data_IF_792004323779
#
_entry.id   IF_792004323779
#
_cell.length_a   1.000
_cell.length_b   1.000
_cell.length_c   1.000
_cell.angle_alpha   90.00
_cell.angle_beta   90.00
_cell.angle_gamma   90.00
#
_symmetry.space_group_name_H-M   'P 1'
#
loop_
_entity.id
_entity.type
_entity.pdbx_description
1 polymer ?
#
# COMPACT_ATOMS: atom_id res chain seq x y z
N UNK A 1 -48.32 37.67 14.29
CA UNK A 1 -47.40 36.63 14.77
C UNK A 1 -47.59 34.70 14.06
N UNK A 2 -48.78 34.40 12.88
CA UNK A 2 -49.04 33.04 12.70
C UNK A 2 -48.20 33.21 11.41
N UNK A 3 -47.90 34.26 11.06
CA UNK A 3 -47.03 34.29 9.31
C UNK A 3 -45.88 33.47 9.95
N UNK A 4 -44.43 33.76 10.80
CA UNK A 4 -43.74 33.07 10.73
C UNK A 4 -43.54 31.71 11.55
N UNK A 5 -44.33 31.40 12.11
CA UNK A 5 -44.59 29.38 12.66
C UNK A 5 -44.87 29.14 11.42
N UNK A 6 -45.47 29.38 10.13
CA UNK A 6 -45.80 28.44 9.38
C UNK A 6 -44.38 28.17 8.28
N UNK A 7 -43.70 29.70 8.05
CA UNK A 7 -42.00 29.14 7.64
C UNK A 7 -41.61 27.87 8.01
N UNK A 8 -41.69 28.89 9.65
CA UNK A 8 -40.49 27.87 10.51
C UNK A 8 -40.97 26.39 10.41
N UNK A 9 -42.04 25.69 10.48
CA UNK A 9 -42.73 24.29 9.83
C UNK A 9 -42.55 24.16 8.59
N UNK A 10 -42.54 24.90 7.58
CA UNK A 10 -42.28 24.65 6.05
C UNK A 10 -40.58 24.03 5.94
N UNK A 11 -39.96 25.07 6.53
CA UNK A 11 -38.44 24.89 6.40
C UNK A 11 -37.82 23.96 7.28
N UNK A 12 -38.68 23.44 8.16
CA UNK A 12 -38.42 22.25 8.67
C UNK A 12 -38.85 21.09 8.22
N UNK A 13 -40.22 21.48 7.84
CA UNK A 13 -40.57 19.76 6.82
C UNK A 13 -39.49 19.56 5.41
N UNK A 14 -38.81 20.69 4.46
CA UNK A 14 -37.78 20.56 3.69
C UNK A 14 -36.73 20.11 4.01
N UNK A 15 -36.18 20.47 5.43
CA UNK A 15 -35.09 19.61 5.81
C UNK A 15 -35.12 18.35 6.31
N UNK A 16 -36.08 17.94 6.48
CA UNK A 16 -36.44 16.73 6.94
C UNK A 16 -36.59 15.38 5.79
N UNK A 17 -37.03 15.91 4.85
CA UNK A 17 -37.39 15.33 3.64
C UNK A 17 -36.24 14.99 2.85
N UNK A 18 -35.21 16.28 3.18
CA UNK A 18 -33.62 16.72 2.21
C UNK A 18 -32.79 15.27 3.09
N UNK A 19 -33.24 15.16 3.95
CA UNK A 19 -32.12 14.39 5.16
C UNK A 19 -32.58 13.26 5.12
N UNK A 20 -33.89 12.59 4.80
CA UNK A 20 -34.38 11.09 4.37
C UNK A 20 -33.98 11.10 3.27
N UNK A 21 -34.43 12.12 2.31
CA UNK A 21 -33.71 11.23 0.62
C UNK A 21 -31.99 10.99 0.71
N UNK A 22 -31.29 11.86 1.66
CA UNK A 22 -30.21 11.35 1.73
C UNK A 22 -29.77 10.70 2.53
N UNK A 23 -30.18 9.79 3.65
CA UNK A 23 -30.31 8.56 3.93
C UNK A 23 -30.74 7.40 3.06
N UNK A 24 -31.68 7.48 2.19
CA UNK A 24 -31.87 6.65 1.36
C UNK A 24 -30.89 6.02 0.53
N UNK A 25 -30.38 7.61 -0.49
CA UNK A 25 -28.94 7.56 -1.07
C UNK A 25 -28.18 6.55 -0.83
N UNK A 26 -27.83 6.61 0.70
CA UNK A 26 -26.39 6.12 1.17
C UNK A 26 -26.71 4.91 1.68
N UNK A 27 -28.16 4.76 1.80
CA UNK A 27 -28.44 2.72 1.75
C UNK A 27 -28.43 2.32 0.60
N UNK A 28 -29.28 2.96 -0.53
CA UNK A 28 -28.60 2.38 -2.32
C UNK A 28 -27.19 2.45 -2.49
N UNK A 29 -26.77 3.01 -2.10
CA UNK A 29 -24.98 3.50 -2.54
C UNK A 29 -24.09 1.98 -1.16
N UNK A 30 -24.77 2.08 -0.41
CA UNK A 30 -24.46 0.55 0.68
C UNK A 30 -24.69 -1.12 0.15
N UNK A 31 -25.83 -1.02 -1.04
CA UNK A 31 -26.36 -1.96 -1.02
C UNK A 31 -25.49 -2.46 -2.51
N UNK A 32 -25.63 -0.91 -3.36
CA UNK A 32 -24.58 -1.73 -4.53
C UNK A 32 -23.10 -1.81 -4.18
N UNK A 33 -22.77 -1.39 -3.37
CA UNK A 33 -21.25 -1.64 -3.28
C UNK A 33 -20.82 -3.67 -2.40
N UNK A 34 -21.95 -3.63 -1.62
CA UNK A 34 -22.15 -4.74 -0.99
C UNK A 34 -22.66 -5.88 -2.34
N UNK A 35 -23.17 -5.64 -3.50
CA UNK A 35 -23.36 -6.10 -4.46
C UNK A 35 -22.41 -6.64 -5.24
N UNK A 36 -21.43 -5.36 -5.10
CA UNK A 36 -20.44 -5.55 -6.22
C UNK A 36 -19.27 -6.33 -5.55
N UNK A 37 -19.38 -6.13 -4.34
CA UNK A 37 -18.14 -7.32 -3.45
C UNK A 37 -18.58 -8.61 -3.42
N UNK A 38 -19.91 -8.80 -3.29
CA UNK A 38 -20.40 -10.44 -3.75
C UNK A 38 -20.38 -10.96 -5.05
N UNK A 39 -20.21 -9.87 -5.88
CA UNK A 39 -19.85 -10.22 -7.82
C UNK A 39 -18.76 -10.45 -7.77
N UNK A 40 -17.97 -9.58 -7.18
CA UNK A 40 -16.34 -9.78 -6.95
C UNK A 40 -16.37 -11.03 -6.28
N UNK A 41 -16.56 -11.66 -5.23
CA UNK A 41 -16.20 -12.89 -4.70
C UNK A 41 -16.45 -14.57 -5.44
N UNK A 42 -17.66 -14.05 -5.92
CA UNK A 42 -18.19 -15.25 -7.07
C UNK A 42 -17.03 -15.26 -8.06
N UNK A 43 -16.73 -14.13 -8.81
CA UNK A 43 -16.00 -14.24 -10.11
C UNK A 43 -14.54 -14.64 -9.35
N UNK A 44 -13.68 -14.31 -8.74
CA UNK A 44 -12.95 -14.59 -7.87
C UNK A 44 -12.93 -16.08 -7.61
N UNK A 45 -13.87 -16.92 -7.01
CA UNK A 45 -14.00 -18.33 -6.56
C UNK A 45 -13.99 -18.80 -8.34
N UNK A 46 -14.50 -18.60 -8.84
CA UNK A 46 -14.73 -19.13 -10.37
C UNK A 46 -13.68 -19.14 -11.00
N UNK A 47 -12.54 -18.26 -11.01
CA UNK A 47 -11.09 -18.00 -11.38
C UNK A 47 -10.06 -18.91 -10.09
N UNK A 48 -10.41 -19.06 -9.26
CA UNK A 48 -9.63 -20.36 -8.52
C UNK A 48 -10.15 -21.40 -8.60
N UNK A 49 -11.18 -22.09 -9.18
CA UNK A 49 -11.78 -23.73 -9.84
C UNK A 49 -11.18 -23.72 -10.98
N UNK A 50 -10.92 -22.43 -11.59
CA UNK A 50 -10.95 -23.06 -13.37
C UNK A 50 -9.23 -23.37 -13.04
N UNK A 51 -8.67 -22.29 -12.33
CA UNK A 51 -7.17 -22.24 -11.94
C UNK A 51 -7.23 -23.48 -11.86
N UNK A 52 -7.60 -24.49 -10.74
CA UNK A 52 -7.39 -25.54 -10.21
C UNK A 52 -7.34 -26.90 -11.54
N UNK A 53 -8.65 -26.40 -11.86
CA UNK A 53 -8.93 -27.16 -13.04
C UNK A 53 -7.77 -27.32 -13.89
N UNK A 54 -7.36 -26.22 -14.65
CA UNK A 54 -5.96 -25.98 -15.39
C UNK A 54 -4.52 -27.41 -14.67
N UNK A 55 -4.52 -26.44 -13.67
CA UNK A 55 -3.18 -27.76 -13.01
C UNK A 55 -3.11 -28.74 -13.06
N UNK A 56 -4.80 -29.36 -12.67
CA UNK A 56 -5.12 -30.92 -12.56
C UNK A 56 -4.44 -31.48 -13.87
N UNK A 57 -5.21 -30.38 -14.78
CA UNK A 57 -5.59 -31.45 -15.90
C UNK A 57 -3.93 -31.43 -16.88
N UNK A 58 -2.85 -30.01 -16.19
CA UNK A 58 -1.53 -30.15 -16.60
C UNK A 58 -0.97 -31.34 -15.91
N UNK A 59 -1.48 -31.32 -14.70
CA UNK A 59 -0.28 -32.33 -13.70
C UNK A 59 -0.81 -34.31 -14.65
N UNK A 60 -2.34 -34.20 -14.67
CA UNK A 60 -2.28 -35.17 -15.51
C UNK A 60 -2.14 -35.19 -16.90
N UNK A 61 -1.80 -34.35 -17.70
CA UNK A 61 -0.92 -34.86 -19.21
C UNK A 61 0.44 -34.75 -18.83
N UNK A 62 0.67 -34.42 -18.16
CA UNK A 62 2.67 -34.93 -18.03
C UNK A 62 2.59 -36.16 -17.28
N UNK A 63 1.87 -36.78 -16.93
CA UNK A 63 1.70 -37.74 -16.33
C UNK A 63 1.39 -38.94 -17.72
N UNK A 64 0.23 -38.92 -18.20
CA UNK A 64 0.25 -39.74 -19.66
C UNK A 64 0.61 -39.49 -20.92
N UNK A 65 1.89 -38.02 -20.95
CA UNK A 65 2.92 -37.95 -21.68
C UNK A 65 4.16 -37.09 -21.13
N UNK A 66 4.98 -38.16 -20.36
CA UNK A 66 5.82 -37.76 -19.75
C UNK A 66 7.17 -37.51 -20.89
N UNK A 67 7.40 -38.15 -22.21
CA UNK A 67 7.88 -37.87 -23.05
C UNK A 67 7.78 -36.29 -23.49
N UNK A 68 7.06 -35.79 -23.89
CA UNK A 68 6.49 -34.21 -24.37
C UNK A 68 7.41 -33.31 -22.80
N UNK A 69 7.59 -33.69 -21.44
CA UNK A 69 7.79 -33.18 -21.02
C UNK A 69 9.80 -33.11 -20.80
N UNK A 70 9.97 -34.27 -20.85
CA UNK A 70 11.66 -34.92 -20.90
C UNK A 70 12.86 -33.63 -21.36
N UNK A 71 13.44 -33.16 -20.51
CA UNK A 71 14.18 -32.60 -21.13
C UNK A 71 15.14 -32.78 -22.17
N UNK A 72 15.19 -32.06 -23.16
CA UNK A 72 16.09 -32.33 -24.54
C UNK A 72 17.64 -31.53 -23.78
N UNK A 73 18.31 -33.04 -23.89
CA UNK A 73 20.14 -32.94 -23.62
C UNK A 73 20.07 -31.53 -24.44
N UNK A 74 20.17 -30.10 -24.25
CA UNK A 74 20.18 -29.28 -24.99
C UNK A 74 21.62 -28.80 -25.35
N UNK A 75 22.65 -29.01 -25.74
CA UNK A 75 23.86 -28.82 -26.16
C UNK A 75 23.70 -27.06 -26.00
N UNK A 76 24.63 -26.97 -25.38
CA UNK A 76 24.91 -25.01 -25.07
C UNK A 76 24.65 -24.77 -26.47
N UNK A 77 23.72 -24.13 -26.80
CA UNK A 77 23.44 -23.18 -27.45
C UNK A 77 23.34 -22.21 -26.71
N UNK A 78 24.41 -20.56 -26.73
CA UNK A 78 23.98 -19.62 -25.98
C UNK A 78 22.80 -18.46 -26.12
N UNK A 79 21.75 -19.61 -25.62
CA UNK A 79 20.43 -18.73 -25.77
C UNK A 79 21.09 -17.22 -25.24
N UNK A 80 21.07 -16.07 -25.97
CA UNK A 80 21.06 -14.93 -25.49
C UNK A 80 19.85 -14.87 -24.90
N UNK A 81 19.60 -14.41 -23.74
CA UNK A 81 18.55 -13.81 -22.98
C UNK A 81 18.18 -12.56 -23.46
N UNK A 82 16.72 -12.57 -23.99
CA UNK A 82 16.34 -11.01 -24.22
C UNK A 82 16.64 -10.18 -23.62
N UNK A 83 17.21 -9.17 -24.08
CA UNK A 83 17.36 -8.03 -23.27
C UNK A 83 16.42 -7.62 -22.35
N UNK A 84 16.52 -8.13 -20.90
CA UNK A 84 15.73 -7.49 -19.98
C UNK A 84 15.54 -6.10 -19.14
N UNK A 85 14.47 -5.59 -19.27
CA UNK A 85 14.20 -4.35 -18.85
C UNK A 85 13.37 -4.06 -18.01
N UNK A 86 13.60 -3.13 -16.83
CA UNK A 86 12.81 -3.01 -15.96
C UNK A 86 12.53 -1.65 -15.68
N UNK A 87 11.58 -1.09 -15.39
CA UNK A 87 11.55 0.27 -15.31
C UNK A 87 11.74 0.48 -13.80
N UNK A 88 12.07 1.13 -12.99
CA UNK A 88 12.55 1.87 -11.81
C UNK A 88 10.93 2.99 -11.44
N UNK A 89 10.53 3.35 -11.10
CA UNK A 89 9.87 4.48 -10.63
C UNK A 89 10.79 5.09 -8.59
N UNK A 90 11.27 5.85 -8.92
CA UNK A 90 12.12 6.40 -7.56
C UNK A 90 11.50 7.78 -7.35
N UNK A 91 10.72 7.75 -6.00
CA UNK A 91 10.50 9.08 -5.03
C UNK A 91 11.18 9.56 -4.11
N UNK A 92 11.02 10.64 -3.71
CA UNK A 92 11.32 11.36 -2.49
C UNK A 92 10.93 11.29 -1.27
N UNK A 93 11.25 11.90 -0.76
CA UNK A 93 10.61 12.32 0.89
C UNK A 93 9.16 12.02 1.04
N UNK A 94 8.57 11.05 1.60
CA UNK A 94 7.37 10.76 1.66
C UNK A 94 6.96 11.20 3.43
N UNK A 95 6.56 12.86 3.66
CA UNK A 95 6.21 13.59 4.89
C UNK A 95 5.25 13.79 5.41
N UNK A 96 4.96 13.67 6.54
CA UNK A 96 3.41 13.89 7.05
C UNK A 96 3.65 15.51 7.31
N UNK A 97 2.41 16.34 6.99
CA UNK A 97 2.71 17.87 7.39
C UNK A 97 1.23 18.16 8.10
N UNK A 98 1.34 18.72 8.60
CA UNK A 98 -0.30 19.17 9.82
C UNK A 98 -1.18 19.24 8.30
N UNK A 99 -0.76 20.70 7.29
CA UNK A 99 -1.78 20.37 6.39
C UNK A 99 -2.30 19.32 5.27
N UNK A 100 -1.36 18.44 5.39
CA UNK A 100 -1.77 17.22 4.65
C UNK A 100 -2.62 16.26 5.70
N UNK A 101 -2.53 16.17 6.92
CA UNK A 101 -3.40 15.67 7.91
C UNK A 101 -4.37 16.34 7.92
N UNK A 102 -4.51 17.41 7.66
CA UNK A 102 -6.23 18.34 7.71
C UNK A 102 -7.04 18.29 6.22
N UNK A 103 -6.31 17.80 5.90
CA UNK A 103 -6.85 18.12 4.16
C UNK A 103 -6.88 16.26 3.87
N UNK A 104 -6.54 15.15 4.59
CA UNK A 104 -6.55 13.90 4.52
C UNK A 104 -7.92 13.32 5.49
N UNK A 105 -8.32 14.68 6.79
CA UNK A 105 -8.88 13.87 7.84
C UNK A 105 -10.53 14.18 7.49
N UNK A 106 -11.40 12.98 7.56
CA UNK A 106 -12.60 12.42 6.94
C UNK A 106 -13.77 13.37 8.34
N UNK A 107 -14.84 13.04 7.79
CA UNK A 107 -15.83 13.88 9.05
C UNK A 107 -15.95 13.01 10.15
N UNK A 108 -15.56 11.84 10.06
CA UNK A 108 -15.85 10.40 10.58
C UNK A 108 -14.99 10.40 11.51
N UNK A 109 -13.17 10.97 11.26
CA UNK A 109 -12.39 11.09 12.11
C UNK A 109 -10.90 9.96 11.26
N UNK A 110 -11.59 9.37 10.36
CA UNK A 110 -10.59 8.71 9.83
C UNK A 110 -9.74 9.74 8.75
N UNK A 111 -8.48 8.81 8.52
CA UNK A 111 -7.59 9.49 7.23
C UNK A 111 -7.73 9.27 6.07
N UNK A 112 -7.83 9.87 5.00
CA UNK A 112 -7.82 9.23 3.53
C UNK A 112 -6.45 10.04 2.37
N UNK A 113 -5.67 9.40 1.97
CA UNK A 113 -4.55 10.30 1.40
C UNK A 113 -4.81 9.64 -0.12
N UNK A 114 -6.09 9.36 -0.95
CA UNK A 114 -5.86 8.76 -2.14
C UNK A 114 -5.48 10.19 -3.32
N UNK A 115 -6.16 10.92 -2.44
CA UNK A 115 -6.41 12.21 -3.33
C UNK A 115 -5.16 13.09 -3.61
N UNK A 116 -4.27 12.92 -2.41
CA UNK A 116 -2.96 13.53 -2.73
C UNK A 116 -1.68 12.93 -3.35
N UNK A 117 -2.13 11.78 -3.62
CA UNK A 117 -1.23 11.26 -4.67
C UNK A 117 -2.02 10.35 -6.20
N UNK A 118 -2.93 11.51 -6.35
CA UNK A 118 -3.68 11.16 -7.34
C UNK A 118 -3.42 11.72 -8.69
N UNK A 119 -2.37 12.55 -8.41
CA UNK A 119 -1.53 12.97 -9.91
C UNK A 119 -0.35 12.00 -10.03
N UNK A 120 0.28 11.53 -9.35
CA UNK A 120 1.53 10.45 -9.48
C UNK A 120 0.86 8.83 -9.45
N UNK A 121 0.04 8.23 -9.11
CA UNK A 121 -0.53 7.18 -9.21
C UNK A 121 -0.18 6.53 -10.59
N UNK A 122 -0.28 6.75 -11.43
CA UNK A 122 -0.30 6.40 -12.65
C UNK A 122 1.45 6.15 -13.15
N UNK A 123 1.96 6.40 -12.43
CA UNK A 123 3.47 6.62 -12.93
C UNK A 123 4.16 5.18 -11.81
N UNK A 124 3.58 5.32 -10.38
CA UNK A 124 3.96 4.57 -9.31
C UNK A 124 3.38 2.72 -10.06
N UNK A 125 2.37 3.14 -10.36
CA UNK A 125 1.49 1.88 -10.61
C UNK A 125 1.68 1.12 -12.02
N UNK A 126 2.90 2.10 -13.17
CA UNK A 126 3.33 1.63 -14.30
C UNK A 126 4.90 1.11 -14.14
N UNK A 127 5.31 1.48 -12.82
CA UNK A 127 6.64 0.93 -12.80
C UNK A 127 6.71 -0.50 -12.54
N UNK A 128 7.74 -1.43 -13.19
CA UNK A 128 7.94 -2.59 -12.49
C UNK A 128 8.56 -2.69 -10.77
N UNK A 129 9.24 -1.19 -10.28
CA UNK A 129 9.23 -1.35 -8.59
C UNK A 129 9.28 -0.10 -8.36
N UNK A 130 8.25 0.13 -7.40
CA UNK A 130 8.55 1.44 -7.06
C UNK A 130 8.97 1.65 -6.06
N UNK A 131 10.08 2.68 -5.45
CA UNK A 131 10.42 3.07 -4.24
C UNK A 131 10.24 4.44 -3.59
N UNK A 132 10.32 4.90 -2.07
CA UNK A 132 10.40 5.92 -1.97
C UNK A 132 11.05 6.19 -0.05
N UNK A 133 11.15 7.00 -0.16
CA UNK A 133 11.61 7.59 1.43
C UNK A 133 10.76 7.66 2.27
N UNK A 134 10.37 6.96 3.27
CA UNK A 134 9.50 7.10 4.46
C UNK A 134 10.16 7.79 5.62
N UNK A 135 9.90 9.27 5.44
CA UNK A 135 9.90 10.35 6.84
C UNK A 135 9.49 10.50 7.75
N UNK A 136 8.55 9.74 8.37
CA UNK A 136 7.67 10.17 9.15
C UNK A 136 7.14 8.26 9.79
N UNK A 137 6.58 8.22 11.09
CA UNK A 137 6.82 6.52 11.86
C UNK A 137 5.10 6.78 11.95
N UNK A 138 4.62 5.56 12.13
CA UNK A 138 3.27 5.16 11.99
C UNK A 138 3.13 4.06 13.57
N UNK A 139 3.17 5.41 14.23
CA UNK A 139 3.08 4.58 15.97
C UNK A 139 1.48 5.21 16.35
N UNK A 140 0.30 5.30 15.74
CA UNK A 140 -0.94 6.01 16.35
C UNK A 140 -0.90 7.28 16.43
N UNK A 141 -2.17 7.74 17.29
CA UNK A 141 -2.45 8.34 17.71
C UNK A 141 -1.59 9.12 18.80
N UNK A 142 -1.50 10.84 19.31
CA UNK A 142 -1.86 11.70 18.17
C UNK A 142 -1.11 11.76 17.02
N UNK A 143 -1.61 12.14 15.78
CA UNK A 143 -1.04 11.96 14.59
C UNK A 143 -0.84 14.02 14.29
N UNK A 144 0.86 14.11 13.72
CA UNK A 144 1.23 15.52 13.76
C UNK A 144 2.17 15.23 12.65
N UNK A 145 2.12 16.68 12.19
CA UNK A 145 3.47 16.81 11.53
C UNK A 145 4.85 16.76 12.19
N UNK A 146 6.00 18.29 11.78
CA UNK A 146 6.84 18.39 12.40
C UNK A 146 6.55 19.15 13.98
N UNK A 147 7.13 18.94 15.38
CA UNK A 147 8.78 17.87 14.98
C UNK A 147 8.28 16.51 14.62
N UNK A 148 7.17 15.65 14.78
CA UNK A 148 6.95 14.31 15.25
C UNK A 148 6.65 13.60 14.88
N UNK A 149 6.41 14.06 13.21
CA UNK A 149 6.08 13.26 12.23
C UNK A 149 5.61 12.00 12.17
N UNK A 150 4.15 12.45 13.01
CA UNK A 150 3.44 10.64 13.25
C UNK A 150 2.41 10.39 12.15
N UNK A 151 2.16 9.65 11.15
CA UNK A 151 1.35 9.54 10.13
C UNK A 151 0.16 8.18 10.71
N UNK A 152 -1.09 8.57 10.16
CA UNK A 152 -2.09 7.63 10.34
C UNK A 152 -1.86 6.23 9.51
N UNK A 153 -1.99 4.92 9.55
CA UNK A 153 -1.58 3.88 9.39
C UNK A 153 -2.30 3.65 7.74
N UNK A 154 -3.10 4.69 7.91
CA UNK A 154 -4.02 4.50 6.40
C UNK A 154 -3.18 5.10 5.02
N UNK A 155 -2.07 6.14 5.52
CA UNK A 155 -1.14 6.41 4.87
C UNK A 155 -0.21 4.78 3.97
N UNK A 156 -0.23 4.03 4.97
CA UNK A 156 0.92 2.96 4.33
C UNK A 156 -0.04 2.11 3.31
N UNK A 157 -1.13 1.85 4.21
CA UNK A 157 -2.21 1.48 2.70
C UNK A 157 -2.65 1.54 1.48
N UNK A 158 -2.62 3.82 1.55
CA UNK A 158 -2.60 4.59 0.45
C UNK A 158 -1.52 4.02 -0.37
N UNK A 159 -0.51 4.21 0.38
CA UNK A 159 1.32 4.17 -0.34
C UNK A 159 1.23 2.55 -1.40
N UNK A 160 0.96 1.53 -0.58
CA UNK A 160 0.34 0.23 -1.29
C UNK A 160 -0.42 0.44 -2.26
N UNK A 161 -1.64 0.56 -2.30
CA UNK A 161 -2.68 0.95 -2.90
C UNK A 161 -2.00 1.27 -4.20
N UNK A 162 -1.38 2.66 -4.75
CA UNK A 162 -0.71 2.84 -5.73
C UNK A 162 0.41 2.45 -5.96
N UNK A 163 0.93 1.33 -5.59
CA UNK A 163 2.29 0.80 -6.46
C UNK A 163 3.14 0.74 -5.37
N UNK A 164 3.47 1.16 -4.58
CA UNK A 164 4.83 1.12 -3.50
C UNK A 164 4.86 0.06 -3.19
N UNK A 165 6.20 -0.36 -3.61
CA UNK A 165 6.92 -1.91 -3.17
C UNK A 165 7.86 -1.82 -2.52
N UNK A 166 8.34 -0.35 -1.79
CA UNK A 166 9.76 -0.74 -1.24
C UNK A 166 9.85 0.67 -0.79
N UNK A 167 9.96 1.18 0.71
CA UNK A 167 10.02 2.03 1.42
C UNK A 167 11.35 2.12 2.27
N UNK A 168 12.27 2.67 1.86
CA UNK A 168 13.08 3.34 2.54
C UNK A 168 12.98 4.13 3.49
N UNK A 169 13.87 3.47 4.87
CA UNK A 169 13.53 3.81 6.15
C UNK A 169 14.53 4.92 6.65
N UNK A 170 15.72 4.55 6.52
CA UNK A 170 17.22 4.80 6.87
C UNK A 170 17.17 6.29 6.76
N UNK A 171 16.58 7.20 7.32
CA UNK A 171 16.70 8.75 7.53
C UNK A 171 16.38 9.29 8.52
N UNK A 172 16.68 10.81 8.31
CA UNK A 172 16.83 11.41 10.39
C UNK A 172 15.43 10.96 11.02
N UNK A 173 14.13 11.09 10.10
CA UNK A 173 12.98 10.58 11.01
C UNK A 173 13.12 9.05 11.91
N UNK A 174 13.91 7.95 11.00
CA UNK A 174 13.83 6.91 11.41
C UNK A 174 13.62 6.41 13.34
N UNK A 175 14.18 6.84 14.16
CA UNK A 175 13.38 6.81 15.56
C UNK A 175 12.94 8.20 16.22
N UNK A 176 12.37 8.89 15.07
CA UNK A 176 11.78 10.13 15.53
C UNK A 176 10.69 9.91 16.87
N UNK A 177 10.22 8.86 17.00
CA UNK A 177 9.03 8.21 17.92
C UNK A 177 9.49 7.21 18.61
N UNK A 178 10.92 7.29 18.81
CA UNK A 178 11.78 5.88 19.78
C UNK A 178 11.84 4.69 18.84
N UNK A 179 12.38 4.00 19.60
CA UNK A 179 12.38 2.42 19.32
C UNK A 179 10.55 1.33 19.11
N UNK A 180 10.12 1.94 19.84
CA UNK A 180 8.88 2.11 19.99
C UNK A 180 8.34 2.32 18.10
N UNK A 181 8.37 3.12 17.95
CA UNK A 181 8.01 3.70 16.81
C UNK A 181 8.56 3.26 15.57
N UNK A 182 9.67 3.10 15.57
CA UNK A 182 10.25 2.31 14.45
C UNK A 182 9.44 1.01 14.42
N UNK A 183 9.56 -0.13 15.78
CA UNK A 183 9.21 -1.10 15.32
C UNK A 183 7.64 -1.12 14.89
N UNK A 184 6.85 0.27 15.72
CA UNK A 184 5.76 0.11 14.74
C UNK A 184 5.23 0.60 13.11
N UNK A 185 6.29 0.94 13.02
CA UNK A 185 6.26 0.98 11.73
C UNK A 185 6.89 0.21 10.48
N UNK A 186 7.54 -0.61 11.06
CA UNK A 186 7.81 -1.89 10.09
C UNK A 186 6.41 -2.82 10.40
N UNK A 187 6.20 -3.05 11.19
CA UNK A 187 5.28 -3.39 11.09
C UNK A 187 3.80 -3.40 10.82
N UNK A 188 3.80 -2.18 10.58
CA UNK A 188 2.40 -1.27 9.71
C UNK A 188 2.85 -1.45 8.28
N UNK A 189 4.20 -1.36 7.33
CA UNK A 189 4.70 -1.43 6.38
C UNK A 189 4.46 -3.08 6.14
N UNK A 190 4.95 -3.88 6.46
CA UNK A 190 5.00 -5.42 6.44
C UNK A 190 3.30 -5.74 6.49
N UNK A 191 2.62 -5.20 6.94
CA UNK A 191 1.17 -5.63 7.01
C UNK A 191 0.38 -4.59 5.99
N UNK A 192 1.09 -3.82 5.18
CA UNK A 192 0.14 -3.12 4.14
C UNK A 192 1.03 -3.88 2.80
N UNK A 193 2.07 -5.12 3.23
CA UNK A 193 2.76 -5.41 1.78
C UNK A 193 3.66 -4.74 1.23
N UNK A 194 4.15 -3.97 1.69
CA UNK A 194 5.18 -2.65 1.20
C UNK A 194 6.28 -3.32 2.23
N UNK A 195 7.78 -3.84 1.47
CA UNK A 195 9.08 -3.91 1.91
C UNK A 195 9.88 -2.56 2.86
N UNK A 196 10.64 -3.07 3.58
CA UNK A 196 11.13 -1.91 3.92
C UNK A 196 13.04 -2.20 3.69
N UNK A 197 13.71 -0.98 3.84
CA UNK A 197 15.19 -1.34 3.58
C UNK A 197 16.01 -0.01 4.47
N UNK A 198 16.96 -0.09 4.70
CA UNK A 198 17.99 0.44 5.69
C UNK A 198 17.79 0.51 7.28
N UNK A 199 16.53 0.36 7.80
CA UNK A 199 16.42 -0.25 9.57
C UNK A 199 15.52 -1.40 9.39
N UNK A 200 15.83 -2.04 10.90
CA UNK A 200 15.82 -3.56 11.22
C UNK A 200 14.91 -3.67 12.63
N UNK A 201 14.07 -4.33 12.96
CA UNK A 201 13.28 -4.63 14.22
C UNK A 201 14.11 -5.45 15.31
N UNK A 202 15.44 -5.96 14.69
CA UNK A 202 16.25 -6.75 15.72
C UNK A 202 17.61 -6.54 14.35
N UNK A 203 18.78 -7.09 15.58
CA UNK A 203 19.89 -7.47 15.00
C UNK A 203 19.66 -9.27 13.94
N UNK A 204 18.70 -9.80 14.69
CA UNK A 204 18.80 -11.40 13.54
C UNK A 204 18.06 -10.91 12.39
N UNK A 205 17.18 -9.89 12.38
CA UNK A 205 16.42 -9.34 10.75
C UNK A 205 17.63 -8.88 10.15
N UNK A 206 18.80 -7.91 10.43
CA UNK A 206 19.56 -7.25 10.05
C UNK A 206 20.44 -8.68 9.43
N UNK A 207 20.67 -9.04 10.17
CA UNK A 207 21.99 -10.65 9.56
C UNK A 207 21.50 -11.48 8.95
N UNK A 208 20.02 -11.80 8.71
CA UNK A 208 19.81 -12.13 7.22
C UNK A 208 20.05 -11.89 6.01
N UNK A 209 20.42 -10.66 5.57
CA UNK A 209 20.51 -10.03 4.37
C UNK A 209 21.79 -9.43 4.45
N UNK A 210 22.61 -8.95 6.00
CA UNK A 210 23.52 -7.95 5.92
C UNK A 210 23.47 -6.93 5.68
N UNK A 211 22.07 -6.34 5.60
CA UNK A 211 21.27 -4.88 5.57
C UNK A 211 21.49 -4.98 4.23
N UNK A 212 21.34 -5.84 2.95
CA UNK A 212 20.80 -5.36 1.67
C UNK A 212 19.94 -6.16 1.45
N UNK A 213 18.89 -5.52 0.84
CA UNK A 213 17.25 -5.69 0.32
C UNK A 213 17.95 -6.17 -0.84
N UNK A 214 17.38 -7.75 -1.41
CA UNK A 214 17.30 -7.98 -2.48
C UNK A 214 16.07 -8.59 -2.90
N UNK A 215 15.51 -7.72 -4.38
CA UNK A 215 14.25 -8.19 -5.47
C UNK A 215 14.23 -8.46 -6.27
N UNK A 216 13.65 -9.88 -7.06
CA UNK A 216 14.14 -10.20 -8.05
C UNK A 216 12.83 -9.51 -9.17
N UNK A 217 12.68 -8.66 -10.00
CA UNK A 217 11.94 -8.07 -10.64
C UNK A 217 12.04 -8.05 -12.22
N UNK A 218 11.44 -8.65 -12.99
CA UNK A 218 11.46 -9.43 -14.47
C UNK A 218 12.51 -10.17 -14.14
N UNK A 219 13.16 -11.30 -13.86
CA UNK A 219 14.33 -11.98 -13.44
C UNK A 219 15.40 -10.91 -13.47
N UNK A 220 15.75 -10.05 -13.20
CA UNK A 220 16.89 -9.32 -12.89
C UNK A 220 16.49 -9.23 -11.12
N UNK A 221 17.81 -9.26 -10.61
CA UNK A 221 18.22 -9.10 -9.50
C UNK A 221 18.86 -7.99 -9.06
N UNK A 222 17.93 -6.98 -8.20
CA UNK A 222 18.16 -5.71 -7.70
C UNK A 222 18.63 -5.50 -6.16
N UNK A 223 19.53 -4.99 -5.36
CA UNK A 223 20.07 -5.29 -3.96
C UNK A 223 19.91 -3.88 -4.50
N UNK A 224 18.89 -3.60 -3.06
CA UNK A 224 18.88 -1.94 -2.44
C UNK A 224 20.00 -1.81 -1.22
N UNK A 225 20.15 -0.79 -1.08
CA UNK A 225 21.20 -0.57 -0.17
C UNK A 225 20.56 0.84 0.79
N UNK A 226 20.61 1.02 1.80
CA UNK A 226 19.76 2.40 2.36
C UNK A 226 20.55 2.56 3.40
N UNK A 227 21.37 3.59 4.20
CA UNK A 227 21.84 4.24 5.11
C UNK A 227 21.66 5.65 5.61
N UNK A 228 21.37 6.10 6.60
CA UNK A 228 21.28 7.22 7.34
C UNK A 228 22.93 7.64 8.10
N UNK A 229 23.62 9.05 7.71
CA UNK A 229 24.31 9.54 8.82
C UNK A 229 23.75 9.88 10.13
N UNK A 230 22.82 10.56 10.19
CA UNK A 230 22.13 11.46 11.06
C UNK A 230 20.77 10.63 11.72
N UNK A 231 20.39 10.89 13.08
CA UNK A 231 18.72 10.69 13.41
C UNK A 231 18.27 12.11 13.53
N UNK A 232 18.25 13.12 13.42
CA UNK A 232 17.43 14.26 13.82
C UNK A 232 18.46 14.69 14.77
N UNK A 233 19.49 14.46 15.45
CA UNK A 233 19.74 15.32 16.45
C UNK A 233 19.82 13.93 17.72
N UNK A 234 19.09 12.92 17.25
CA UNK A 234 18.90 11.56 18.46
C UNK A 234 19.83 10.71 18.28
N UNK A 235 20.29 10.03 18.88
CA UNK A 235 21.06 9.06 19.70
C UNK A 235 20.03 7.78 19.28
N UNK A 236 21.08 6.78 19.33
CA UNK A 236 20.53 4.84 19.42
C UNK A 236 20.83 4.91 21.17
N UNK A 237 19.94 3.89 21.59
CA UNK A 237 19.77 3.93 23.11
C UNK A 237 20.82 2.91 23.41
#
# INVERSE_FOLDING_TARGET
SKGGERVDNMERRQNEELLEARRLRRQEQKRRLLMRQRVLAVVLLVIVILSLILILRGCRNRREHPELYAKKDSTLELQTEPDATVNIAAVGDIMITDELLADAKQPDGSYQFAESFAAVSGYTLSADLTIGNLECNFCGEPYAGKPDYRAPESLATTLSTIGFDLLQTANTCSIQNGLSGLQSTLDTLTSAGIDHAGTYASEAEHAKNGGVMLKTVSGMKIAIIAYTKGLGGLQLP
#
